data_IF_011193697462
#
_entry.id   IF_011193697462
#
_cell.length_a   1.000
_cell.length_b   1.000
_cell.length_c   1.000
_cell.angle_alpha   90.00
_cell.angle_beta   90.00
_cell.angle_gamma   90.00
#
_symmetry.space_group_name_H-M   'P 1'
#
loop_
_entity.id
_entity.type
_entity.pdbx_description
1 polymer ?
#
# COMPACT_ATOMS: atom_id res chain seq x y z
N UNK A 1 -19.67 -11.09 1.46
CA UNK A 1 -18.61 -10.44 2.45
C UNK A 1 -18.60 -11.60 2.95
N UNK A 2 -16.69 -11.85 3.28
CA UNK A 2 -16.57 -12.64 4.50
C UNK A 2 -15.92 -11.05 5.53
N UNK A 3 -16.59 -11.68 6.45
CA UNK A 3 -16.86 -10.12 7.45
C UNK A 3 -15.86 -10.23 7.78
N UNK A 4 -15.13 -8.70 8.13
CA UNK A 4 -14.09 -8.16 9.27
C UNK A 4 -14.13 -8.34 10.78
N UNK A 5 -15.73 -9.34 10.86
CA UNK A 5 -16.14 -9.21 12.28
C UNK A 5 -15.52 -10.75 13.13
N UNK A 6 -15.19 -11.56 12.06
CA UNK A 6 -14.51 -12.89 12.39
C UNK A 6 -13.16 -13.01 13.28
N UNK A 7 -12.45 -11.98 13.40
CA UNK A 7 -10.71 -11.85 13.44
C UNK A 7 -10.67 -10.86 14.70
N UNK A 8 -9.65 -11.73 15.39
CA UNK A 8 -9.63 -11.23 17.12
C UNK A 8 -8.20 -9.50 16.12
N UNK A 9 -9.44 -8.58 17.33
CA UNK A 9 -8.42 -7.37 16.60
C UNK A 9 -7.10 -7.50 17.74
N UNK A 10 -6.13 -7.52 17.31
CA UNK A 10 -4.80 -7.22 17.91
C UNK A 10 -4.87 -6.09 18.61
N UNK A 11 -4.55 -6.93 19.76
CA UNK A 11 -4.35 -5.18 21.22
C UNK A 11 -2.78 -4.91 20.87
N UNK A 12 -3.07 -3.34 21.40
CA UNK A 12 -1.77 -2.51 21.40
C UNK A 12 -0.42 -3.06 21.70
N UNK A 13 0.68 -3.06 21.34
CA UNK A 13 2.13 -4.23 21.44
C UNK A 13 1.59 -4.96 20.66
N UNK A 14 1.01 -5.60 20.29
CA UNK A 14 1.51 -6.69 19.01
C UNK A 14 2.15 -6.39 17.62
N UNK A 15 2.32 -5.11 17.55
CA UNK A 15 2.81 -4.34 16.49
C UNK A 15 4.61 -3.83 16.38
N UNK A 16 5.39 -4.19 16.05
CA UNK A 16 6.86 -3.69 15.91
C UNK A 16 6.77 -2.10 16.01
N UNK A 17 5.66 -1.16 15.19
CA UNK A 17 5.46 0.32 15.05
C UNK A 17 4.55 0.44 16.63
N UNK A 18 3.88 -0.34 17.69
CA UNK A 18 3.40 0.11 18.88
C UNK A 18 4.73 0.37 20.02
N UNK A 19 5.87 -0.45 20.11
CA UNK A 19 7.06 -0.60 20.33
C UNK A 19 8.01 0.40 19.81
N UNK A 20 7.88 0.81 18.72
CA UNK A 20 8.14 1.79 18.56
C UNK A 20 7.68 3.04 18.78
N UNK A 21 6.53 3.55 18.70
CA UNK A 21 5.40 4.45 19.62
C UNK A 21 5.93 4.53 20.71
N UNK A 22 5.77 3.46 21.84
CA UNK A 22 6.38 3.57 23.16
C UNK A 22 7.69 4.11 23.69
N UNK A 23 9.01 3.68 23.03
CA UNK A 23 9.83 4.00 22.91
C UNK A 23 10.54 5.43 22.36
N UNK A 24 9.82 6.47 21.34
CA UNK A 24 9.71 7.86 20.64
C UNK A 24 8.49 8.46 20.96
N UNK A 25 7.72 8.11 21.20
CA UNK A 25 6.67 9.12 21.88
C UNK A 25 7.20 10.13 22.92
N UNK A 26 6.52 11.84 22.55
CA UNK A 26 6.75 12.78 23.35
C UNK A 26 5.94 13.19 24.04
N UNK A 27 5.40 13.01 24.91
CA UNK A 27 4.21 13.87 25.69
C UNK A 27 4.04 15.47 25.68
N UNK A 28 5.37 15.93 25.68
CA UNK A 28 5.81 17.33 25.88
C UNK A 28 6.34 18.06 24.67
N UNK A 29 5.94 17.09 23.08
CA UNK A 29 5.96 17.46 22.24
C UNK A 29 5.54 18.80 22.13
N UNK A 30 5.61 19.87 21.22
CA UNK A 30 4.67 21.08 20.41
C UNK A 30 3.53 20.84 19.18
N UNK A 31 3.81 19.69 18.86
CA UNK A 31 2.75 19.04 17.32
C UNK A 31 1.85 18.62 18.20
N UNK A 32 0.90 18.40 17.72
CA UNK A 32 -0.55 17.77 17.61
C UNK A 32 -0.32 16.27 17.45
N UNK A 33 -1.25 15.52 17.92
CA UNK A 33 -0.87 14.09 18.15
C UNK A 33 -0.45 13.44 16.63
N UNK A 34 -1.44 13.98 15.51
CA UNK A 34 -1.28 13.63 14.35
C UNK A 34 -0.18 13.90 13.84
N UNK A 35 0.28 15.02 14.02
CA UNK A 35 1.73 15.70 13.44
C UNK A 35 2.74 14.52 13.92
N UNK A 36 2.80 14.19 14.99
CA UNK A 36 3.64 13.35 16.17
C UNK A 36 3.60 11.63 14.83
N UNK A 37 2.18 11.42 15.06
CA UNK A 37 2.15 10.24 14.02
C UNK A 37 2.81 10.32 13.36
N UNK A 38 2.29 10.97 11.84
CA UNK A 38 3.39 11.21 10.68
C UNK A 38 4.73 11.61 10.79
N UNK A 39 5.16 12.30 11.73
CA UNK A 39 6.56 12.17 11.92
C UNK A 39 7.27 10.56 12.65
N UNK A 40 6.59 9.88 13.64
CA UNK A 40 6.76 8.63 13.64
C UNK A 40 6.93 7.42 12.75
N UNK A 41 5.62 7.81 11.87
CA UNK A 41 5.84 6.95 10.97
C UNK A 41 7.29 7.21 9.64
N UNK A 42 7.18 8.43 9.45
CA UNK A 42 8.22 8.62 8.66
C UNK A 42 9.60 8.26 8.97
N UNK A 43 9.83 8.25 10.53
CA UNK A 43 10.76 8.03 11.33
C UNK A 43 10.95 6.21 11.24
N UNK A 44 10.33 5.70 11.16
CA UNK A 44 9.65 4.16 11.31
C UNK A 44 10.24 3.81 10.10
N UNK A 45 9.77 4.44 8.68
CA UNK A 45 10.07 3.83 7.90
C UNK A 45 11.63 4.04 7.15
N UNK A 46 11.93 5.08 7.66
CA UNK A 46 13.60 5.19 7.26
C UNK A 46 14.36 4.50 7.96
N UNK A 47 13.89 3.67 9.19
CA UNK A 47 14.99 2.56 9.19
C UNK A 47 15.48 1.29 8.76
N UNK A 48 14.29 1.20 7.57
CA UNK A 48 14.44 -0.26 7.10
C UNK A 48 14.35 -1.35 7.83
N UNK A 49 14.51 -2.16 7.07
CA UNK A 49 14.21 -3.67 8.00
C UNK A 49 14.87 -3.62 8.76
N UNK A 50 16.02 -3.79 9.09
CA UNK A 50 16.76 -4.35 9.91
C UNK A 50 17.01 -3.31 11.08
N UNK A 51 17.22 -1.54 10.81
CA UNK A 51 17.02 -0.70 11.98
C UNK A 51 15.38 -1.27 12.34
N UNK A 52 14.76 -2.10 12.03
CA UNK A 52 13.63 -1.95 12.83
C UNK A 52 12.77 -3.24 13.68
N UNK A 53 14.32 -3.74 13.61
CA UNK A 53 14.69 -5.56 14.58
C UNK A 53 14.78 -5.03 15.72
N UNK A 54 14.81 -3.74 16.71
CA UNK A 54 15.08 -3.93 18.04
C UNK A 54 13.76 -3.61 18.63
N UNK A 55 12.58 -3.11 17.62
CA UNK A 55 11.07 -2.79 18.04
C UNK A 55 10.38 -4.61 17.98
N UNK A 56 11.08 -5.01 16.72
CA UNK A 56 10.16 -6.49 16.62
C UNK A 56 10.70 -7.79 18.00
N UNK A 57 11.74 -7.06 18.08
CA UNK A 57 12.15 -8.08 19.37
C UNK A 57 11.80 -7.86 20.67
N UNK A 58 11.82 -6.60 20.64
CA UNK A 58 10.76 -5.95 22.01
C UNK A 58 9.47 -6.91 22.09
N UNK A 59 8.50 -6.58 20.80
CA UNK A 59 7.53 -7.10 20.38
C UNK A 59 7.65 -8.57 21.22
N UNK A 60 8.02 -9.37 20.76
CA UNK A 60 8.40 -10.97 20.71
C UNK A 60 8.15 -11.24 22.15
N UNK A 61 8.90 -10.31 23.11
CA UNK A 61 10.03 -10.30 24.53
C UNK A 61 8.28 -9.45 25.28
N UNK A 62 7.73 -9.31 24.72
CA UNK A 62 6.38 -8.01 25.57
C UNK A 62 5.98 -8.88 26.83
N UNK A 63 5.82 -7.93 27.61
CA UNK A 63 5.14 -8.68 28.95
C UNK A 63 3.85 -7.72 29.41
N UNK A 64 3.35 -6.76 28.61
CA UNK A 64 2.07 -5.65 28.74
C UNK A 64 1.79 -4.92 29.18
N UNK A 65 3.44 -4.30 30.03
CA UNK A 65 3.58 -3.09 30.07
C UNK A 65 3.58 -1.62 29.31
N UNK A 66 2.58 -1.23 29.14
CA UNK A 66 2.43 0.26 28.50
C UNK A 66 2.96 1.46 29.35
N UNK A 67 4.10 2.78 29.02
CA UNK A 67 3.76 3.70 29.86
C UNK A 67 2.66 4.60 29.79
N UNK A 68 2.19 5.10 30.85
CA UNK A 68 1.01 6.04 30.77
C UNK A 68 0.75 6.85 30.10
N UNK A 69 1.95 7.77 29.68
CA UNK A 69 1.90 8.84 28.68
C UNK A 69 1.38 8.39 27.09
N UNK A 70 1.55 6.83 26.94
CA UNK A 70 1.50 6.54 25.79
C UNK A 70 0.27 6.39 25.25
N UNK A 71 -0.10 7.35 23.69
CA UNK A 71 -1.14 6.65 23.60
C UNK A 71 -1.47 5.18 22.34
N UNK A 72 -2.73 4.47 22.80
CA UNK A 72 -2.88 3.37 22.27
C UNK A 72 -3.86 3.42 21.01
N UNK A 73 -4.19 4.24 20.43
CA UNK A 73 -5.36 4.86 20.36
C UNK A 73 -4.81 5.35 18.44
N UNK A 74 -3.39 5.33 18.18
CA UNK A 74 -2.75 6.20 17.03
C UNK A 74 -3.08 5.05 15.59
N UNK A 75 -3.81 3.57 15.95
CA UNK A 75 -3.82 3.22 14.86
C UNK A 75 -5.13 2.96 15.39
N UNK A 76 -6.35 2.91 14.39
CA UNK A 76 -7.72 2.98 14.55
C UNK A 76 -8.09 1.28 14.78
N UNK A 77 -9.05 0.62 15.10
CA UNK A 77 -9.40 -1.22 15.73
C UNK A 77 -9.32 -1.68 13.64
N UNK A 78 -9.78 -0.92 12.70
CA UNK A 78 -9.85 -0.87 11.60
C UNK A 78 -8.26 -1.35 10.87
N UNK A 79 -7.44 -0.25 10.99
CA UNK A 79 -5.80 -0.07 10.81
C UNK A 79 -5.34 -1.35 11.20
N UNK A 80 -5.75 -1.74 12.73
CA UNK A 80 -5.08 -2.90 13.38
C UNK A 80 -5.57 -4.70 12.73
N UNK A 81 -6.70 -3.82 12.11
CA UNK A 81 -7.59 -5.22 11.53
C UNK A 81 -7.02 -5.53 9.84
N UNK A 82 -6.44 -5.10 9.63
CA UNK A 82 -5.32 -4.60 7.94
C UNK A 82 -4.09 -5.92 8.15
N UNK A 83 -3.48 -5.24 9.42
CA UNK A 83 -2.44 -6.11 9.55
C UNK A 83 -2.34 -7.75 9.51
N UNK A 84 -3.39 -7.97 10.15
CA UNK A 84 -3.50 -9.13 10.37
C UNK A 84 -3.36 -10.42 8.76
N UNK A 85 -3.32 -10.19 7.94
CA UNK A 85 -3.57 -10.78 6.58
C UNK A 85 -2.39 -10.15 5.84
N UNK A 86 -0.79 -11.28 5.90
CA UNK A 86 0.27 -11.58 5.00
C UNK A 86 0.45 -11.45 4.09
N UNK A 87 -0.82 -10.51 2.90
CA UNK A 87 -0.72 -9.93 1.88
C UNK A 87 0.36 -8.78 1.58
N UNK A 88 1.26 -9.03 0.97
CA UNK A 88 2.49 -8.06 0.66
C UNK A 88 1.94 -7.46 -0.74
N UNK A 89 0.54 -7.44 -0.64
CA UNK A 89 0.00 -6.64 -2.27
C UNK A 89 -1.30 -5.58 -1.37
N UNK A 90 -0.86 -4.47 -2.49
CA UNK A 90 -2.20 -3.32 -1.99
C UNK A 90 -2.68 -2.85 -3.07
N UNK A 91 -3.96 -2.86 -3.21
CA UNK A 91 -4.62 -2.11 -3.91
C UNK A 91 -4.91 -0.54 -3.54
N UNK A 92 -4.84 0.60 -4.22
CA UNK A 92 -5.19 1.75 -3.98
C UNK A 92 -5.52 2.79 -5.03
N UNK A 93 -7.05 3.59 -4.67
CA UNK A 93 -7.40 4.15 -5.80
C UNK A 93 -7.32 6.01 -5.01
N UNK A 94 -6.66 6.66 -6.49
CA UNK A 94 -6.02 7.76 -6.43
C UNK A 94 -7.02 8.39 -6.98
N UNK A 95 -7.74 8.52 -8.20
CA UNK A 95 -8.62 9.03 -8.88
C UNK A 95 -10.31 8.94 -8.35
N UNK A 96 -10.95 10.34 -7.86
CA UNK A 96 -11.85 10.18 -7.38
C UNK A 96 -12.63 11.06 -8.11
N UNK A 97 -12.27 11.90 -9.67
CA UNK A 97 -12.88 13.21 -9.87
C UNK A 97 -13.21 14.18 -9.65
N UNK A 98 -13.15 15.53 -10.41
CA UNK A 98 -13.64 16.77 -9.60
C UNK A 98 -15.48 17.30 -9.10
N UNK A 99 -14.84 17.93 -8.13
CA UNK A 99 -15.60 18.12 -7.45
C UNK A 99 -16.50 19.29 -7.87
N UNK A 100 -17.49 19.31 -8.00
CA UNK A 100 -18.45 20.53 -8.75
C UNK A 100 -18.47 21.36 -8.11
N UNK A 101 -18.07 21.28 -6.38
CA UNK A 101 -18.12 22.34 -5.50
C UNK A 101 -16.96 23.17 -5.16
N UNK A 102 -16.67 24.43 -6.48
CA UNK A 102 -16.23 24.91 -6.55
C UNK A 102 -16.09 26.20 -7.94
N UNK A 103 -16.32 27.67 -8.43
CA UNK A 103 -16.59 28.07 -9.58
C UNK A 103 -15.76 27.82 -10.67
N UNK A 104 -16.42 27.55 -11.84
CA UNK A 104 -15.76 27.26 -12.95
C UNK A 104 -15.01 28.12 -13.32
N UNK A 105 -13.45 28.47 -13.45
CA UNK A 105 -11.91 29.39 -13.38
C UNK A 105 -12.39 29.42 -15.31
N UNK A 106 -12.61 30.43 -15.88
CA UNK A 106 -13.00 30.37 -16.96
C UNK A 106 -11.67 30.59 -18.02
N UNK A 107 -10.74 29.79 -17.82
CA UNK A 107 -9.71 29.59 -18.39
C UNK A 107 -9.35 28.58 -18.30
N UNK A 108 -9.71 27.00 -18.75
CA UNK A 108 -9.21 26.15 -18.73
C UNK A 108 -9.84 25.29 -20.14
N UNK A 109 -8.80 25.47 -20.97
CA UNK A 109 -8.91 24.30 -22.41
C UNK A 109 -10.02 22.85 -22.28
N UNK A 110 -11.40 22.87 -22.20
CA UNK A 110 -12.23 21.65 -22.72
C UNK A 110 -11.64 20.70 -22.25
N UNK A 111 -11.71 19.84 -21.26
CA UNK A 111 -11.45 18.52 -20.88
C UNK A 111 -12.97 18.66 -19.74
N UNK A 112 -13.50 17.12 -20.56
CA UNK A 112 -15.03 17.34 -19.77
C UNK A 112 -14.55 17.12 -18.37
N UNK A 113 -15.66 17.60 -17.74
CA UNK A 113 -15.23 17.52 -15.92
C UNK A 113 -15.41 16.05 -15.46
N UNK A 114 -15.12 15.58 -14.98
CA UNK A 114 -15.31 13.73 -14.45
C UNK A 114 -16.01 13.79 -13.06
N UNK A 115 -17.19 13.47 -12.77
CA UNK A 115 -17.58 13.69 -11.87
C UNK A 115 -17.12 12.47 -11.07
N UNK A 116 -17.37 12.79 -9.50
CA UNK A 116 -17.42 11.50 -8.41
C UNK A 116 -17.64 10.35 -9.32
N UNK A 117 -19.39 10.68 -9.46
CA UNK A 117 -20.18 9.72 -9.64
C UNK A 117 -19.20 8.62 -11.06
N UNK A 118 -18.94 9.85 -11.92
CA UNK A 118 -18.58 8.89 -13.31
C UNK A 118 -17.13 8.05 -13.06
N UNK A 119 -16.38 8.74 -12.16
CA UNK A 119 -15.01 8.12 -11.23
C UNK A 119 -15.14 6.70 -10.42
N UNK A 120 -16.29 6.88 -9.81
CA UNK A 120 -16.86 5.58 -9.08
C UNK A 120 -16.94 4.48 -10.13
N UNK A 121 -18.11 4.57 -10.96
CA UNK A 121 -18.51 4.09 -12.01
C UNK A 121 -17.51 3.25 -12.78
N UNK A 122 -16.35 3.71 -12.82
CA UNK A 122 -15.10 3.61 -13.74
C UNK A 122 -14.53 2.59 -13.15
N UNK A 123 -14.54 3.11 -11.55
CA UNK A 123 -14.06 2.45 -10.71
C UNK A 123 -14.30 0.71 -10.09
N UNK A 124 -15.28 0.87 -10.15
CA UNK A 124 -16.46 -0.52 -10.08
C UNK A 124 -16.05 -1.05 -10.91
N UNK A 125 -16.14 -0.76 -12.53
CA UNK A 125 -15.69 -1.29 -13.72
C UNK A 125 -14.56 -2.40 -13.55
N UNK A 126 -13.57 -1.49 -12.93
CA UNK A 126 -11.84 -1.45 -13.08
C UNK A 126 -12.30 -2.80 -11.79
N UNK A 127 -12.56 -2.74 -11.05
CA UNK A 127 -12.50 -3.63 -9.98
C UNK A 127 -13.67 -4.67 -10.23
N UNK A 128 -14.46 -4.86 -10.42
CA UNK A 128 -15.22 -6.29 -11.36
C UNK A 128 -14.25 -6.72 -12.37
N UNK A 129 -13.32 -6.20 -13.37
CA UNK A 129 -12.60 -6.49 -13.96
C UNK A 129 -11.60 -7.25 -13.50
N UNK A 130 -10.79 -6.34 -12.77
CA UNK A 130 -9.91 -6.99 -11.83
C UNK A 130 -9.53 -8.28 -10.97
N UNK A 131 -10.46 -8.71 -10.67
CA UNK A 131 -11.03 -9.53 -9.18
C UNK A 131 -11.98 -10.34 -9.52
N UNK A 132 -12.92 -10.70 -10.78
CA UNK A 132 -13.44 -11.72 -11.39
C UNK A 132 -13.48 -12.28 -12.94
N UNK A 133 -13.58 -13.37 -12.40
CA UNK A 133 -13.60 -14.27 -13.74
C UNK A 133 -14.80 -14.90 -13.89
N UNK A 134 -14.83 -15.15 -15.04
CA UNK A 134 -16.54 -16.09 -15.72
C UNK A 134 -15.76 -17.98 -15.97
N UNK A 135 -15.91 -18.32 -14.96
CA UNK A 135 -16.14 -19.99 -15.33
C UNK A 135 -16.89 -20.73 -16.56
N UNK A 136 -16.36 -21.74 -17.33
CA UNK A 136 -16.47 -21.81 -17.75
C UNK A 136 -18.03 -22.21 -18.48
N UNK A 137 -18.79 -22.37 -17.06
CA UNK A 137 -20.13 -22.54 -16.71
C UNK A 137 -21.06 -20.95 -16.77
N UNK A 138 -20.17 -19.69 -16.89
CA UNK A 138 -20.74 -19.26 -16.50
C UNK A 138 -21.00 -17.78 -15.84
N UNK A 139 -20.78 -18.46 -14.36
CA UNK A 139 -20.23 -18.28 -13.13
C UNK A 139 -19.38 -17.09 -13.12
N UNK A 140 -19.42 -15.83 -12.44
CA UNK A 140 -18.51 -15.08 -12.28
C UNK A 140 -18.18 -14.93 -10.34
N UNK A 141 -16.60 -15.81 -10.53
CA UNK A 141 -16.37 -16.15 -9.50
C UNK A 141 -14.84 -15.15 -9.14
N UNK A 142 -15.39 -14.60 -7.64
CA UNK A 142 -14.07 -13.66 -7.23
C UNK A 142 -12.84 -14.32 -7.30
N UNK A 143 -11.71 -13.50 -7.62
CA UNK A 143 -10.39 -13.82 -7.53
C UNK A 143 -10.05 -13.65 -6.05
N UNK A 144 -9.01 -14.41 -5.51
CA UNK A 144 -8.64 -14.15 -4.24
C UNK A 144 -7.61 -13.95 -4.20
N UNK A 145 -6.40 -12.88 -4.58
CA UNK A 145 -5.11 -12.99 -4.72
C UNK A 145 -4.98 -11.30 -4.19
N UNK A 146 -6.32 -10.85 -4.35
CA UNK A 146 -6.93 -9.65 -2.99
C UNK A 146 -7.76 -9.57 -1.96
N UNK A 147 -7.28 -9.49 -0.90
CA UNK A 147 -8.00 -9.43 0.35
C UNK A 147 -8.93 -7.94 0.32
N UNK A 148 -9.73 -7.99 0.60
CA UNK A 148 -11.02 -7.22 0.32
C UNK A 148 -10.42 -5.77 1.52
N UNK A 149 -9.55 -5.83 3.12
CA UNK A 149 -8.80 -5.56 3.34
C UNK A 149 -7.38 -5.00 3.15
N UNK A 150 -6.80 -5.39 2.14
CA UNK A 150 -5.94 -4.38 1.31
C UNK A 150 -6.30 -3.73 0.32
N UNK A 151 -8.36 -2.97 0.14
CA UNK A 151 -8.18 -2.39 -1.11
C UNK A 151 -8.78 -1.19 -0.20
N UNK A 152 -8.08 -0.05 -0.54
CA UNK A 152 -7.45 1.41 0.08
C UNK A 152 -8.62 2.54 -0.97
N UNK A 153 -9.91 2.22 -0.56
CA UNK A 153 -10.74 3.34 -1.60
C UNK A 153 -11.53 4.33 -0.75
N UNK A 154 -12.27 5.12 -1.18
CA UNK A 154 -12.50 7.05 0.00
C UNK A 154 -13.81 6.29 0.65
N UNK A 155 -13.73 5.29 1.43
CA UNK A 155 -15.16 5.17 2.41
C UNK A 155 -14.74 6.11 2.97
N UNK A 156 -15.80 6.82 3.86
CA UNK A 156 -16.00 7.59 5.27
C UNK A 156 -14.86 6.51 6.20
N UNK A 157 -15.01 5.33 6.31
CA UNK A 157 -14.36 4.83 7.14
C UNK A 157 -13.36 3.82 6.34
N UNK A 158 -13.27 3.85 4.94
CA UNK A 158 -12.87 2.80 3.76
C UNK A 158 -11.20 3.64 3.92
N UNK A 159 -10.25 3.10 3.66
CA UNK A 159 -8.98 3.41 4.00
C UNK A 159 -8.85 4.19 2.50
N UNK A 160 -9.50 5.38 1.87
CA UNK A 160 -8.88 6.21 0.52
C UNK A 160 -7.77 6.82 1.25
N UNK A 161 -7.28 7.31 -0.14
CA UNK A 161 -5.88 8.68 0.29
C UNK A 161 -6.74 9.88 -0.35
N UNK A 162 -6.63 10.63 0.24
CA UNK A 162 -7.76 12.16 0.33
C UNK A 162 -7.10 12.60 -1.41
N UNK A 163 -8.23 13.19 -1.81
CA UNK A 163 -7.92 13.88 -3.46
C UNK A 163 -6.77 14.52 -3.35
N UNK A 164 -6.38 15.08 -2.61
CA UNK A 164 -5.09 16.05 -2.86
C UNK A 164 -3.89 15.38 -2.49
N UNK A 165 -4.01 13.89 -1.79
CA UNK A 165 -2.59 13.10 -1.59
C UNK A 165 -2.89 12.46 -3.40
N UNK A 166 -3.77 12.49 -4.04
CA UNK A 166 -3.62 11.61 -5.23
C UNK A 166 -2.81 12.50 -6.38
N UNK A 167 -1.55 11.94 -6.50
CA UNK A 167 -0.80 12.93 -7.62
C UNK A 167 -1.50 12.37 -8.76
N UNK A 168 -1.81 13.06 -10.00
CA UNK A 168 -2.02 13.08 -11.14
C UNK A 168 -0.36 13.08 -12.07
N UNK A 169 0.90 13.10 -11.12
CA UNK A 169 2.13 12.71 -11.85
C UNK A 169 2.36 11.22 -11.83
N UNK A 170 3.39 11.30 -12.81
CA UNK A 170 4.36 9.85 -12.76
C UNK A 170 4.48 10.00 -11.08
N UNK A 171 5.01 8.47 -10.72
CA UNK A 171 5.05 8.22 -9.67
C UNK A 171 7.02 8.33 -9.57
N UNK A 172 7.32 8.99 -8.36
CA UNK A 172 8.95 9.54 -8.69
C UNK A 172 9.66 8.14 -7.49
N UNK A 173 11.27 7.68 -8.80
CA UNK A 173 11.31 6.36 -7.96
C UNK A 173 12.41 7.63 -6.86
N UNK A 174 12.96 5.81 -5.94
CA UNK A 174 13.63 6.51 -4.71
C UNK A 174 12.52 7.26 -3.40
N UNK A 175 11.26 7.89 -4.22
CA UNK A 175 10.60 8.34 -3.12
C UNK A 175 9.22 7.86 -2.37
N UNK A 176 8.34 7.91 -1.39
CA UNK A 176 7.47 7.62 -0.46
C UNK A 176 6.06 8.67 -1.32
N UNK A 177 5.60 8.58 -2.30
CA UNK A 177 4.92 9.50 -2.79
C UNK A 177 3.48 9.41 -1.71
N UNK A 178 2.63 10.64 -1.60
CA UNK A 178 1.69 11.08 -0.65
C UNK A 178 1.01 10.02 -0.60
N UNK A 179 0.30 9.47 -1.31
CA UNK A 179 -0.87 8.69 -1.53
C UNK A 179 -0.13 7.62 -0.55
N UNK A 180 0.51 6.84 -1.51
CA UNK A 180 1.42 5.32 -0.50
C UNK A 180 1.91 5.87 1.20
N UNK A 181 2.36 7.19 1.42
CA UNK A 181 2.64 7.71 2.82
C UNK A 181 1.28 7.39 3.86
N UNK A 182 0.19 8.27 3.23
CA UNK A 182 -1.25 7.84 3.84
C UNK A 182 -1.26 6.21 4.15
N UNK A 183 -1.21 5.48 3.38
CA UNK A 183 -1.04 4.17 3.77
C UNK A 183 -0.35 3.60 4.76
N UNK A 184 0.46 4.10 4.44
CA UNK A 184 1.47 3.98 5.91
C UNK A 184 1.66 4.31 7.15
N UNK A 185 0.58 5.96 7.06
CA UNK A 185 -0.15 5.83 8.45
C UNK A 185 -1.56 4.88 9.01
N UNK A 186 -1.54 4.01 7.84
CA UNK A 186 -2.44 3.36 8.39
C UNK A 186 -2.02 1.85 9.04
N UNK A 187 -1.12 1.55 7.93
CA UNK A 187 -0.05 0.12 8.15
C UNK A 187 1.02 -0.05 8.00
N UNK A 188 1.46 0.87 9.03
CA UNK A 188 3.29 1.11 8.73
C UNK A 188 4.04 -0.01 8.95
N UNK A 189 3.42 -1.42 9.50
CA UNK A 189 4.41 -2.39 9.77
C UNK A 189 4.40 -3.66 8.95
N UNK A 190 3.20 -3.10 6.92
CA UNK A 190 3.15 -3.77 6.08
C UNK A 190 3.79 -4.71 5.13
N UNK A 191 5.19 -3.39 5.49
CA UNK A 191 6.33 -3.89 4.41
C UNK A 191 7.20 -4.46 4.94
N UNK A 192 7.28 -4.98 5.79
CA UNK A 192 7.81 -6.19 6.57
C UNK A 192 7.56 -7.82 6.56
N UNK A 193 6.37 -8.16 6.43
CA UNK A 193 5.66 -9.25 6.59
C UNK A 193 5.99 -10.00 7.70
N UNK A 194 5.11 -10.07 9.12
CA UNK A 194 6.03 -10.64 9.95
C UNK A 194 5.79 -12.22 10.17
N UNK A 195 5.17 -12.88 9.46
CA UNK A 195 4.97 -14.20 8.93
C UNK A 195 5.82 -15.02 9.32
N UNK A 196 6.69 -14.99 7.88
CA UNK A 196 8.30 -15.58 8.06
C UNK A 196 9.14 -15.34 9.18
N UNK A 197 9.83 -16.00 9.96
CA UNK A 197 10.79 -15.89 10.69
C UNK A 197 12.71 -16.11 10.24
N UNK A 198 12.44 -16.52 8.95
CA UNK A 198 13.15 -17.14 8.54
C UNK A 198 13.48 -15.47 6.86
N UNK A 199 13.29 -14.46 7.59
CA UNK A 199 13.69 -13.69 6.34
C UNK A 199 14.46 -12.45 6.83
N UNK A 200 14.54 -12.93 7.99
CA UNK A 200 15.91 -11.83 8.56
C UNK A 200 17.31 -12.31 9.20
N UNK A 201 18.53 -12.29 8.79
CA UNK A 201 19.59 -12.75 9.04
C UNK A 201 20.09 -12.77 10.51
N UNK A 202 20.47 -13.47 11.50
CA UNK A 202 20.88 -13.29 12.62
C UNK A 202 22.34 -13.02 12.58
N UNK A 203 23.12 -13.72 11.34
CA UNK A 203 24.29 -13.42 11.07
C UNK A 203 24.75 -12.16 10.65
N UNK A 204 25.54 -11.40 11.25
CA UNK A 204 26.13 -10.10 10.81
C UNK A 204 26.70 -10.09 9.23
N UNK A 205 27.18 -11.22 8.86
CA UNK A 205 28.11 -11.14 7.18
C UNK A 205 26.69 -11.02 6.00
N UNK A 206 26.19 -11.74 7.03
CA UNK A 206 24.85 -12.28 6.02
C UNK A 206 24.23 -11.40 5.64
N UNK A 207 23.47 -10.36 7.38
CA UNK A 207 22.72 -9.21 7.47
C UNK A 207 23.66 -8.02 6.46
N UNK A 208 24.96 -7.61 6.13
CA UNK A 208 25.70 -6.76 5.91
C UNK A 208 25.09 -6.49 4.29
N UNK A 209 25.61 -7.99 3.26
CA UNK A 209 24.80 -8.23 1.93
C UNK A 209 23.41 -8.09 1.75
N UNK A 210 22.80 -8.31 2.87
CA UNK A 210 21.36 -8.64 2.73
C UNK A 210 20.64 -6.79 2.80
N UNK A 211 21.45 -5.90 3.92
CA UNK A 211 21.41 -4.98 3.73
C UNK A 211 21.58 -4.14 2.24
N UNK A 212 22.70 -4.61 1.63
CA UNK A 212 23.34 -3.81 0.87
C UNK A 212 22.16 -4.07 -0.98
N UNK A 213 21.35 -5.30 -0.31
CA UNK A 213 20.13 -5.55 -1.67
C UNK A 213 19.13 -5.92 -1.57
N UNK A 214 18.41 -4.88 -0.17
CA UNK A 214 17.13 -4.55 0.35
C UNK A 214 16.64 -3.13 0.09
N UNK A 215 17.36 -1.99 -0.56
CA UNK A 215 17.53 -0.93 -1.47
C UNK A 215 16.98 -1.68 -3.41
N UNK A 216 17.07 -2.55 -3.23
CA UNK A 216 17.01 -3.01 -4.62
C UNK A 216 15.72 -3.64 -4.65
N UNK A 217 15.45 -4.36 -3.71
CA UNK A 217 14.67 -5.81 -3.49
C UNK A 217 12.69 -5.06 -3.15
N UNK A 218 11.85 -6.16 -3.84
CA UNK A 218 10.65 -5.09 -3.82
C UNK A 218 10.08 -6.12 -2.46
N UNK A 219 9.29 -5.24 -1.32
CA UNK A 219 8.73 -5.55 -0.16
C UNK A 219 7.54 -5.68 -0.86
N UNK A 220 7.01 -4.59 -1.29
CA UNK A 220 5.42 -4.50 -0.95
C UNK A 220 5.20 -4.48 -2.92
N UNK A 221 3.70 -4.74 -3.48
CA UNK A 221 3.28 -5.11 -4.57
C UNK A 221 2.18 -3.73 -3.67
N UNK A 222 1.99 -2.44 -4.90
CA UNK A 222 1.33 -1.76 -5.00
C UNK A 222 0.63 -1.54 -6.46
N UNK A 223 -0.70 -1.37 -6.54
CA UNK A 223 -1.52 -1.47 -7.37
C UNK A 223 -2.29 -0.43 -7.26
N UNK A 224 -1.80 0.54 -8.46
CA UNK A 224 -2.54 2.21 -8.52
C UNK A 224 -3.80 2.30 -9.14
N UNK A 225 -4.85 2.29 -9.14
CA UNK A 225 -6.07 2.87 -9.60
C UNK A 225 -6.32 4.05 -10.00
N UNK A 226 -5.33 4.47 -10.37
CA UNK A 226 -5.48 5.96 -11.02
C UNK A 226 -6.48 6.60 -12.41
N UNK A 227 -6.31 7.27 -12.64
CA UNK A 227 -7.21 8.17 -13.85
C UNK A 227 -7.09 7.22 -15.01
N UNK A 228 -6.18 6.55 -15.11
CA UNK A 228 -5.80 5.85 -16.60
C UNK A 228 -6.05 4.12 -16.37
N UNK A 229 -5.99 3.51 -15.14
CA UNK A 229 -6.73 2.39 -15.24
C UNK A 229 -8.32 2.69 -14.86
N UNK A 230 -8.97 3.82 -14.17
CA UNK A 230 -10.18 3.34 -14.94
C UNK A 230 -11.05 4.11 -16.19
N UNK A 231 -10.33 4.74 -16.62
CA UNK A 231 -10.59 5.28 -18.05
C UNK A 231 -10.08 4.80 -19.31
N UNK A 232 -8.44 4.16 -19.11
CA UNK A 232 -8.27 3.50 -20.00
C UNK A 232 -8.10 1.55 -19.69
N UNK A 233 -8.37 1.35 -18.63
CA UNK A 233 -8.04 -0.21 -18.44
C UNK A 233 -6.52 -0.46 -17.57
N UNK A 234 -5.78 0.34 -17.84
CA UNK A 234 -4.27 0.52 -17.41
C UNK A 234 -3.72 0.43 -15.91
N UNK A 235 -3.80 -0.33 -15.27
CA UNK A 235 -3.16 -0.61 -13.68
C UNK A 235 -1.96 -0.34 -13.97
N UNK A 236 -1.50 0.75 -13.02
CA UNK A 236 0.00 0.67 -12.96
C UNK A 236 0.34 0.23 -11.29
N UNK A 237 1.54 -0.36 -11.50
CA UNK A 237 2.09 -1.49 -10.45
C UNK A 237 3.63 -0.60 -10.27
N UNK A 238 3.41 -0.72 -8.49
CA UNK A 238 4.97 -0.08 -8.45
C UNK A 238 5.35 -1.11 -7.07
N UNK A 239 6.87 -1.41 -7.87
CA UNK A 239 7.70 -2.42 -6.37
C UNK A 239 8.08 -1.60 -5.02
N UNK A 240 7.29 -1.31 -3.88
CA UNK A 240 8.32 -0.73 -3.04
C UNK A 240 9.09 -1.50 -1.80
N UNK A 241 10.33 -1.04 -1.82
CA UNK A 241 11.54 -1.21 -0.98
C UNK A 241 11.28 -1.39 0.81
N UNK A 242 11.99 -1.99 1.36
CA UNK A 242 12.47 -1.95 2.39
C UNK A 242 11.79 -0.90 3.32
N UNK A 243 11.90 0.58 2.83
CA UNK A 243 11.77 1.88 3.48
C UNK A 243 10.22 2.43 3.18
N UNK A 244 9.81 1.55 2.30
CA UNK A 244 9.00 2.37 1.69
C UNK A 244 8.42 3.61 0.15
N UNK A 245 9.95 3.23 -0.47
CA UNK A 245 10.50 3.84 -1.44
C UNK A 245 9.93 2.98 -2.65
N UNK A 246 9.52 3.59 -4.00
CA UNK A 246 9.55 3.38 -5.20
C UNK A 246 10.19 2.96 -6.03
N UNK A 247 10.83 1.73 -6.29
CA UNK A 247 11.94 0.88 -7.07
C UNK A 247 11.41 1.38 -8.72
N UNK A 248 12.49 1.24 -9.42
CA UNK A 248 12.66 1.86 -10.68
C UNK A 248 11.75 1.81 -11.61
N UNK A 249 11.29 0.12 -11.22
CA UNK A 249 10.56 -0.27 -12.53
C UNK A 249 9.16 -0.28 -12.92
N UNK A 250 8.42 0.49 -12.84
CA UNK A 250 7.03 0.56 -12.62
C UNK A 250 6.14 -0.05 -14.09
N UNK A 251 5.51 -1.15 -14.15
CA UNK A 251 4.69 -1.62 -15.06
C UNK A 251 2.89 -1.49 -15.16
N UNK A 252 2.61 -0.96 -16.42
CA UNK A 252 0.95 -0.66 -16.62
C UNK A 252 0.59 -2.28 -17.04
N UNK A 253 -0.33 -2.82 -16.09
CA UNK A 253 -1.04 -4.17 -16.37
C UNK A 253 -2.51 -3.95 -17.31
N UNK A 254 -3.24 -4.84 -18.13
CA UNK A 254 -4.58 -4.62 -18.32
C UNK A 254 -4.98 -5.17 -17.27
N UNK A 255 -6.39 -4.83 -16.99
CA UNK A 255 -7.25 -4.56 -15.95
C UNK A 255 -7.79 -5.99 -15.74
N UNK A 256 -7.97 -6.61 -16.60
CA UNK A 256 -8.42 -7.87 -16.55
C UNK A 256 -6.86 -9.13 -15.93
N UNK A 257 -5.94 -8.85 -16.38
CA UNK A 257 -4.21 -9.47 -15.87
C UNK A 257 -4.18 -9.29 -14.33
N UNK A 258 -4.65 -8.30 -13.69
CA UNK A 258 -4.31 -7.39 -12.66
C UNK A 258 -4.06 -8.60 -11.26
N UNK A 259 -5.09 -9.67 -11.69
CA UNK A 259 -4.99 -10.67 -10.73
C UNK A 259 -4.01 -11.65 -10.66
N UNK A 260 -3.40 -11.85 -11.74
CA UNK A 260 -2.29 -12.90 -12.39
C UNK A 260 -1.19 -11.82 -11.92
N UNK A 261 -1.08 -10.99 -12.40
CA UNK A 261 -0.20 -9.98 -11.95
C UNK A 261 0.33 -10.14 -10.53
N UNK A 262 -0.33 -9.81 -9.46
CA UNK A 262 -0.61 -9.99 -8.07
C UNK A 262 0.22 -11.30 -7.61
N UNK A 263 -0.59 -12.26 -8.47
CA UNK A 263 0.03 -13.88 -8.04
C UNK A 263 1.41 -13.94 -8.42
N UNK A 264 2.10 -13.43 -9.65
CA UNK A 264 3.35 -13.88 -10.07
C UNK A 264 4.54 -13.16 -9.37
N UNK A 265 3.94 -11.72 -8.92
CA UNK A 265 4.87 -10.91 -8.40
C UNK A 265 4.84 -10.88 -6.64
N UNK A 266 4.01 -11.26 -6.25
CA UNK A 266 4.02 -11.82 -4.53
C UNK A 266 4.56 -12.79 -4.31
N UNK A 267 3.45 -13.93 -4.46
CA UNK A 267 3.60 -15.78 -4.01
C UNK A 267 4.63 -16.85 -4.67
N UNK A 268 5.58 -16.71 -5.60
CA UNK A 268 6.75 -17.49 -5.62
C UNK A 268 6.84 -17.03 -7.50
N UNK A 269 6.91 -16.25 -8.32
CA UNK A 269 7.08 -15.86 -9.06
C UNK A 269 8.33 -14.66 -8.90
N UNK A 270 8.85 -14.33 -10.60
CA UNK A 270 10.04 -12.98 -10.10
C UNK A 270 9.23 -11.69 -10.04
N UNK A 271 9.93 -11.11 -8.65
CA UNK A 271 9.00 -9.96 -8.87
C UNK A 271 9.58 -8.79 -9.51
N UNK A 272 8.98 -8.04 -9.02
CA UNK A 272 8.34 -6.64 -10.70
C UNK A 272 10.35 -5.79 -11.01
N UNK A 273 11.07 -5.90 -9.61
CA UNK A 273 12.36 -5.63 -10.22
C UNK A 273 13.31 -6.89 -10.12
N UNK A 274 13.53 -7.83 -10.81
CA UNK A 274 14.09 -9.41 -11.12
C UNK A 274 14.52 -8.85 -12.30
N UNK A 275 14.61 -7.97 -13.28
CA UNK A 275 15.31 -8.16 -14.33
C UNK A 275 15.97 -6.74 -15.14
N UNK A 276 15.98 -5.57 -13.92
CA UNK A 276 16.47 -4.36 -14.59
C UNK A 276 17.77 -3.51 -14.04
N UNK A 277 18.29 -3.32 -14.15
CA UNK A 277 19.77 -2.50 -13.78
C UNK A 277 19.57 -1.51 -13.12
N UNK A 278 18.14 -0.87 -12.31
CA UNK A 278 18.60 0.52 -11.67
C UNK A 278 17.60 1.73 -12.87
N UNK A 279 16.97 1.50 -13.77
CA UNK A 279 16.88 2.30 -14.86
C UNK A 279 15.27 3.04 -14.69
N UNK A 280 15.06 3.86 -14.42
CA UNK A 280 13.86 4.49 -14.32
C UNK A 280 12.77 4.21 -15.47
N UNK A 281 12.14 3.29 -15.40
CA UNK A 281 11.43 2.66 -16.39
C UNK A 281 9.84 2.84 -16.00
N UNK A 282 8.73 2.76 -17.15
CA UNK A 282 7.58 2.75 -17.30
C UNK A 282 7.51 2.17 -18.59
N UNK A 283 6.93 0.39 -18.18
CA UNK A 283 6.63 0.20 -19.54
C UNK A 283 4.88 -0.16 -19.54
N UNK A 284 4.02 -0.60 -20.64
CA UNK A 284 2.88 -1.29 -21.04
C UNK A 284 3.44 -2.96 -20.96
N UNK A 285 2.67 -3.61 -20.18
CA UNK A 285 2.32 -4.64 -20.57
C UNK A 285 1.67 -5.10 -21.63
N UNK A 286 2.20 -5.59 -22.56
CA UNK A 286 1.82 -6.20 -23.82
C UNK A 286 0.82 -5.40 -24.95
N UNK A 287 0.45 -5.34 -25.92
CA UNK A 287 0.26 -5.06 -27.19
C UNK A 287 -1.32 -4.52 -26.63
N UNK A 288 -2.09 -3.37 -27.49
CA UNK A 288 -3.28 -3.42 -27.45
C UNK A 288 -3.96 -2.11 -26.15
N UNK A 289 -4.90 -2.40 -25.85
CA UNK A 289 -5.92 -1.01 -24.87
C UNK A 289 -5.84 -1.80 -23.41
N UNK A 290 -5.44 -1.40 -22.32
CA UNK A 290 -5.57 -1.78 -20.99
C UNK A 290 -7.10 -2.80 -20.66
N UNK A 291 -8.35 -2.32 -21.16
CA UNK A 291 -9.01 -2.97 -21.42
C UNK A 291 -9.18 -4.37 -22.18
N UNK A 292 -8.64 -4.33 -23.04
CA UNK A 292 -8.77 -5.64 -23.74
C UNK A 292 -8.64 -7.14 -22.81
N UNK A 293 -8.68 -8.33 -23.25
CA UNK A 293 -8.21 -9.54 -22.93
C UNK A 293 -6.85 -9.82 -23.25
#
# INVERSE_FOLDING_TARGET
MADLQDLDLPPFGDFPFDHFIMAKWDPNSPLTKQEQKSSLVSEYLQLGRYGRNDYFHRMLEWNGNIPPDVPQDLLTEEDRRMYNKGSIALWIRTWYGTDIQGLPSKTSTMLPTVTRTVADLAYRRLWRRAFFHTTLEGEEVRDRNIWPADIFDDGPDGFGVSKDNAGDGLVEIGTIPPFLFTVFMKCPDKLDGIEDEDWRSDNEGNRAVEEELLPLQQQLLVMVADRQACEQGWVLQLAIDHKGQVLPTRVRGKAAETGLCTALWVNKGEPLDADEEGEDLLYYRGPGKGWDN
#
